data_IF_944545817473
#
_entry.id   IF_944545817473
#
_cell.length_a   1.000
_cell.length_b   1.000
_cell.length_c   1.000
_cell.angle_alpha   90.00
_cell.angle_beta   90.00
_cell.angle_gamma   90.00
#
_symmetry.space_group_name_H-M   'P 1'
#
loop_
_entity.id
_entity.type
_entity.pdbx_description
1 polymer ?
#
# COMPACT_ATOMS: atom_id res chain seq x y z
N UNK A 1 6.39 3.87 19.86
CA UNK A 1 5.08 4.54 20.57
C UNK A 1 5.29 5.47 20.35
N UNK A 2 5.79 6.57 19.99
CA UNK A 2 5.67 8.00 19.53
C UNK A 2 5.37 7.89 18.18
N UNK A 3 6.15 7.58 17.17
CA UNK A 3 6.01 7.42 15.87
C UNK A 3 4.81 6.86 15.19
N UNK A 4 4.68 5.62 16.12
CA UNK A 4 2.82 5.10 15.57
C UNK A 4 1.93 6.43 15.77
N UNK A 5 1.60 7.09 16.72
CA UNK A 5 0.79 8.51 16.90
C UNK A 5 0.75 9.38 16.05
N UNK A 6 2.02 9.53 15.74
CA UNK A 6 2.48 10.48 14.61
C UNK A 6 1.88 10.18 13.06
N UNK A 7 2.12 8.99 13.06
CA UNK A 7 1.74 8.05 11.44
C UNK A 7 0.07 8.01 11.83
N UNK A 8 -0.09 7.59 12.51
CA UNK A 8 -1.67 7.50 12.89
C UNK A 8 -2.55 9.17 12.93
N UNK A 9 -1.87 10.10 13.58
CA UNK A 9 -2.37 11.23 12.89
C UNK A 9 -1.96 12.09 11.49
N UNK A 10 -1.08 11.74 11.23
CA UNK A 10 -0.69 11.89 9.65
C UNK A 10 -1.81 11.47 8.85
N UNK A 11 -2.05 10.08 8.71
CA UNK A 11 -3.35 9.19 8.17
C UNK A 11 -4.56 10.21 8.56
N UNK A 12 -5.04 10.07 9.51
CA UNK A 12 -6.22 11.09 10.28
C UNK A 12 -6.52 12.69 9.28
N UNK A 13 -5.09 13.51 9.28
CA UNK A 13 -4.85 14.57 8.75
C UNK A 13 -5.21 14.38 7.37
N UNK A 14 -4.46 13.18 6.65
CA UNK A 14 -4.62 13.18 5.27
C UNK A 14 -5.90 12.89 4.50
N UNK A 15 -6.37 11.53 4.89
CA UNK A 15 -7.61 10.75 4.84
C UNK A 15 -8.86 11.62 5.42
N UNK A 16 -8.68 11.53 6.48
CA UNK A 16 -9.80 12.29 7.05
C UNK A 16 -10.76 11.36 7.65
N UNK A 17 -12.07 12.04 7.75
CA UNK A 17 -13.30 10.93 8.25
C UNK A 17 -13.36 10.69 9.80
N UNK A 18 -13.85 9.24 9.81
CA UNK A 18 -14.16 8.66 11.00
C UNK A 18 -12.99 7.06 10.89
N UNK A 19 -11.89 7.37 11.40
CA UNK A 19 -10.92 6.30 11.79
C UNK A 19 -11.02 5.02 12.69
N UNK A 20 -11.44 3.66 11.77
CA UNK A 20 -10.84 2.29 12.50
C UNK A 20 -9.67 2.28 12.35
N UNK A 21 -9.30 1.56 13.78
CA UNK A 21 -8.06 1.10 13.74
C UNK A 21 -7.86 -0.64 14.11
N UNK A 22 -7.56 -1.38 14.00
CA UNK A 22 -7.76 -2.67 13.77
C UNK A 22 -6.06 -3.66 13.87
N UNK A 23 -5.74 -4.23 14.68
CA UNK A 23 -4.43 -5.13 14.71
C UNK A 23 -4.32 -6.30 13.55
N UNK A 24 -3.43 -6.33 12.68
CA UNK A 24 -3.32 -7.62 12.27
C UNK A 24 -2.14 -8.45 12.28
N UNK A 25 -1.90 -9.58 12.14
CA UNK A 25 -1.01 -10.96 12.77
C UNK A 25 -0.59 -11.49 11.37
N UNK A 26 0.60 -11.82 11.39
CA UNK A 26 0.88 -12.64 10.33
C UNK A 26 0.71 -14.00 10.74
N UNK A 27 0.54 -15.30 10.09
CA UNK A 27 -0.06 -17.14 10.20
C UNK A 27 1.00 -17.34 11.70
N UNK A 28 2.07 -16.94 11.39
CA UNK A 28 3.07 -17.67 12.71
C UNK A 28 2.90 -16.69 14.09
N UNK A 29 1.70 -15.26 14.15
CA UNK A 29 1.80 -14.57 15.14
C UNK A 29 3.16 -13.70 15.09
N UNK A 30 4.19 -13.83 14.61
CA UNK A 30 5.39 -12.86 15.02
C UNK A 30 5.22 -11.54 14.48
N UNK A 31 4.71 -10.97 14.01
CA UNK A 31 4.45 -9.83 13.34
C UNK A 31 3.35 -9.37 13.26
N UNK A 32 2.97 -8.11 13.57
CA UNK A 32 1.85 -7.43 14.08
C UNK A 32 2.09 -6.10 12.84
N UNK A 33 0.83 -5.30 12.35
CA UNK A 33 1.06 -3.98 11.85
C UNK A 33 -0.97 -3.35 12.35
N UNK A 34 -0.81 -2.52 12.43
CA UNK A 34 -2.10 -1.47 12.69
C UNK A 34 -2.63 -1.03 11.40
N UNK A 35 -4.08 -1.47 11.35
CA UNK A 35 -4.61 -0.80 9.76
C UNK A 35 -5.52 0.14 10.43
N UNK A 36 -5.34 1.25 9.50
CA UNK A 36 -6.40 2.41 9.51
C UNK A 36 -6.87 2.11 8.23
N UNK A 37 -8.35 2.12 8.58
CA UNK A 37 -9.44 2.72 7.75
C UNK A 37 -10.23 3.89 8.03
N UNK A 38 -10.93 4.44 7.21
CA UNK A 38 -12.00 5.26 6.58
C UNK A 38 -13.02 5.21 5.84
N UNK A 39 -14.06 5.08 5.86
CA UNK A 39 -15.16 4.70 4.63
C UNK A 39 -15.18 6.16 4.08
N UNK A 40 -15.91 6.03 3.18
CA UNK A 40 -16.47 7.47 2.33
C UNK A 40 -15.26 8.20 2.19
N UNK A 41 -13.98 7.49 1.66
CA UNK A 41 -12.55 8.20 1.61
C UNK A 41 -11.88 7.47 0.15
N UNK A 42 -11.41 7.93 -0.45
CA UNK A 42 -11.49 9.22 -0.89
C UNK A 42 -12.64 10.30 -1.67
N UNK A 43 -13.55 9.02 -2.20
CA UNK A 43 -15.08 8.83 -2.68
C UNK A 43 -15.91 8.19 -2.04
N UNK A 44 -17.54 8.65 -2.11
CA UNK A 44 -18.00 7.82 -1.22
C UNK A 44 -18.37 6.74 -2.21
N UNK A 45 -18.39 5.40 -1.72
CA UNK A 45 -18.30 4.01 -1.59
C UNK A 45 -16.88 3.39 -1.92
N UNK A 46 -15.57 4.01 -1.78
CA UNK A 46 -14.43 3.95 -1.22
C UNK A 46 -14.00 4.05 0.11
N UNK A 47 -12.83 2.91 0.44
CA UNK A 47 -12.53 2.98 1.78
C UNK A 47 -11.13 3.14 1.75
N UNK A 48 -10.56 4.12 2.29
CA UNK A 48 -8.88 4.12 2.48
C UNK A 48 -8.69 3.09 3.54
N UNK A 49 -7.28 2.83 3.38
CA UNK A 49 -6.75 1.93 4.23
C UNK A 49 -5.05 2.36 4.18
N UNK A 50 -4.60 2.24 5.87
CA UNK A 50 -3.18 2.56 5.82
C UNK A 50 -2.76 2.11 6.54
N UNK A 51 -1.12 1.61 6.57
CA UNK A 51 -0.59 1.11 7.60
C UNK A 51 0.14 1.77 8.65
N UNK A 52 -0.10 1.83 10.15
CA UNK A 52 0.71 1.94 11.45
C UNK A 52 1.46 1.01 11.58
N UNK A 53 2.62 1.78 11.61
CA UNK A 53 3.91 1.15 12.45
C UNK A 53 4.78 -0.27 11.16
N UNK A 54 4.55 -0.29 10.19
CA UNK A 54 5.23 -0.72 9.04
C UNK A 54 6.98 -0.15 9.01
N UNK A 55 6.92 1.38 9.09
CA UNK A 55 8.12 2.31 9.51
C UNK A 55 8.86 1.97 10.44
N UNK A 56 8.51 0.76 11.54
CA UNK A 56 9.67 0.81 12.48
C UNK A 56 10.03 -0.61 11.69
N UNK A 57 9.94 -1.08 10.47
CA UNK A 57 10.99 -2.16 10.12
C UNK A 57 11.95 -1.21 8.75
N UNK A 58 12.76 -1.72 8.75
CA UNK A 58 14.17 -1.72 7.93
C UNK A 58 13.96 -1.83 6.39
N UNK A 59 13.92 -1.29 5.54
CA UNK A 59 13.83 -1.76 4.02
C UNK A 59 15.04 -1.48 3.21
N UNK A 60 15.88 -1.31 4.08
CA UNK A 60 17.54 -1.30 3.80
C UNK A 60 17.89 -0.31 2.92
N UNK A 61 16.70 0.93 2.48
CA UNK A 61 17.14 1.95 1.99
C UNK A 61 17.48 3.09 2.83
N UNK A 62 18.51 3.89 2.10
CA UNK A 62 18.53 5.53 3.06
C UNK A 62 18.27 6.39 2.08
N UNK A 63 18.18 7.50 2.70
CA UNK A 63 17.99 8.95 2.00
C UNK A 63 18.52 10.05 3.19
N UNK A 64 19.57 11.43 2.28
CA UNK A 64 19.81 12.44 3.44
C UNK A 64 20.68 11.70 4.85
N UNK A 65 21.65 10.77 4.36
CA UNK A 65 21.86 9.97 5.58
C UNK A 65 20.75 9.33 6.44
N UNK A 66 19.81 9.41 6.44
CA UNK A 66 18.35 8.88 7.46
C UNK A 66 18.21 7.20 6.57
N UNK A 67 17.71 7.02 7.70
CA UNK A 67 17.16 5.30 7.07
C UNK A 67 15.85 5.62 6.59
N UNK A 68 15.79 5.69 5.08
CA UNK A 68 14.58 5.25 5.11
C UNK A 68 13.67 3.91 5.23
N UNK A 69 12.32 4.86 5.76
CA UNK A 69 11.44 3.67 5.80
C UNK A 69 9.72 3.99 5.39
N UNK A 70 9.10 3.18 5.14
CA UNK A 70 8.05 3.58 4.59
C UNK A 70 6.44 2.96 5.41
N UNK A 71 5.44 3.59 4.86
CA UNK A 71 4.14 3.02 5.31
C UNK A 71 3.50 2.50 3.78
N UNK A 72 2.36 1.41 3.81
CA UNK A 72 1.58 1.15 3.04
C UNK A 72 0.46 2.23 2.86
N UNK A 73 0.31 2.52 2.24
CA UNK A 73 -1.65 2.96 1.86
C UNK A 73 -2.50 2.53 0.41
N UNK A 74 -3.97 2.15 0.15
CA UNK A 74 -4.54 1.85 -0.63
C UNK A 74 -5.69 2.27 -0.25
N UNK A 75 -6.46 1.96 -1.55
CA UNK A 75 -8.20 2.22 -1.20
C UNK A 75 -8.88 1.79 -2.24
N UNK A 76 -10.07 1.45 -1.71
CA UNK A 76 -10.89 -0.07 -2.83
C UNK A 76 -12.25 0.15 -2.81
N UNK A 77 -13.02 -0.28 -3.13
CA UNK A 77 -14.55 -0.12 -3.02
C UNK A 77 -15.26 -0.65 -1.90
N UNK A 78 -15.86 -0.41 -0.90
CA UNK A 78 -16.67 -0.98 0.10
C UNK A 78 -16.83 -2.42 0.28
N UNK A 79 -17.53 -3.11 -1.30
CA UNK A 79 -17.98 -3.97 -1.42
C UNK A 79 -17.11 -5.22 -0.93
N UNK A 80 -15.27 -4.83 -1.52
CA UNK A 80 -14.15 -5.58 -1.27
C UNK A 80 -13.63 -5.62 -0.11
N UNK A 81 -14.71 -6.71 1.24
CA UNK A 81 -14.15 -7.02 2.56
C UNK A 81 -13.06 -7.26 3.02
N UNK A 82 -12.15 -7.49 1.88
CA UNK A 82 -10.59 -8.32 1.83
C UNK A 82 -9.58 -7.09 1.91
N UNK A 83 -10.01 -6.20 1.77
CA UNK A 83 -8.60 -5.45 1.27
C UNK A 83 -7.49 -4.89 2.30
N UNK A 84 -8.05 -4.50 3.57
CA UNK A 84 -7.50 -4.62 5.12
C UNK A 84 -6.34 -5.89 5.14
N UNK A 85 -7.14 -7.27 4.63
CA UNK A 85 -5.93 -7.94 4.70
C UNK A 85 -5.26 -8.32 4.05
N UNK A 86 -5.27 -7.91 2.45
CA UNK A 86 -4.66 -7.54 1.15
C UNK A 86 -3.35 -6.55 1.92
N UNK A 87 -3.54 -5.37 2.47
CA UNK A 87 -2.77 -4.18 2.85
C UNK A 87 -1.94 -5.15 4.03
N UNK A 88 -2.30 -5.48 4.74
CA UNK A 88 -1.58 -6.34 5.93
C UNK A 88 -0.53 -7.06 5.07
N UNK A 89 -0.72 -8.55 4.75
CA UNK A 89 0.26 -9.15 3.95
C UNK A 89 0.95 -8.41 3.33
N UNK A 90 0.75 -7.70 2.85
CA UNK A 90 1.63 -6.49 2.33
C UNK A 90 3.10 -6.03 2.82
N UNK A 91 2.47 -5.82 3.54
CA UNK A 91 3.59 -5.24 4.99
C UNK A 91 3.78 -6.56 5.53
N UNK A 92 3.34 -7.32 5.75
CA UNK A 92 4.42 -8.49 6.33
C UNK A 92 4.97 -9.25 4.83
N UNK A 93 5.14 -8.87 4.00
CA UNK A 93 6.02 -9.59 3.00
C UNK A 93 7.60 -8.44 2.86
N UNK A 94 6.59 -6.91 3.55
CA UNK A 94 7.74 -6.16 3.47
C UNK A 94 9.12 -6.34 4.50
N UNK A 95 7.95 -6.98 5.74
CA UNK A 95 8.65 -6.89 7.10
C UNK A 95 9.84 -8.16 7.27
N UNK A 96 8.87 -9.35 6.49
CA UNK A 96 10.29 -10.48 6.18
C UNK A 96 10.88 -10.28 5.16
N UNK A 97 11.37 -9.64 3.79
CA UNK A 97 12.30 -9.02 2.91
C UNK A 97 13.16 -7.79 3.34
N UNK A 98 12.66 -7.23 4.14
CA UNK A 98 13.36 -5.83 4.62
C UNK A 98 14.15 -5.33 3.81
N UNK A 99 13.18 -5.08 2.74
CA UNK A 99 13.13 -3.96 1.09
C UNK A 99 12.05 -4.02 0.64
N UNK A 100 11.69 -2.53 0.54
CA UNK A 100 10.58 -1.96 0.05
C UNK A 100 10.87 -0.82 -1.29
N UNK A 101 10.80 -0.55 -1.96
CA UNK A 101 10.75 0.33 -2.93
C UNK A 101 9.42 0.82 -3.95
N UNK A 102 9.17 2.13 -4.42
CA UNK A 102 8.63 2.57 -5.27
C UNK A 102 9.10 1.68 -6.78
N UNK A 103 8.13 1.02 -7.38
CA UNK A 103 8.13 0.04 -8.44
C UNK A 103 7.96 -1.03 -8.19
N UNK A 104 8.25 -1.87 -6.59
CA UNK A 104 8.24 -3.24 -6.42
C UNK A 104 6.57 -3.93 -6.84
N UNK A 105 7.37 -4.93 -7.20
CA UNK A 105 5.77 -5.94 -7.16
C UNK A 105 5.82 -6.93 -6.06
N UNK A 106 4.83 -6.89 -5.18
CA UNK A 106 4.63 -8.09 -4.13
C UNK A 106 3.69 -9.40 -5.09
N UNK A 107 4.30 -10.03 -4.97
CA UNK A 107 2.98 -11.45 -5.71
C UNK A 107 2.41 -12.00 -4.83
N UNK A 108 1.26 -12.56 -5.57
CA UNK A 108 0.32 -13.33 -5.34
C UNK A 108 -0.53 -13.12 -3.95
N UNK A 109 -0.18 -11.88 -2.87
CA UNK A 109 -0.93 -11.44 -1.56
C UNK A 109 -2.39 -11.31 -2.12
N UNK A 110 -3.26 -10.58 -3.45
CA UNK A 110 -4.69 -10.53 -3.74
C UNK A 110 -5.21 -12.21 -3.94
N UNK A 111 -4.39 -12.72 -4.21
CA UNK A 111 -5.04 -14.41 -4.57
C UNK A 111 -5.13 -14.86 -3.28
N UNK A 112 -4.50 -14.65 -2.55
CA UNK A 112 -4.94 -15.56 -1.02
C UNK A 112 -6.40 -14.94 -0.33
N UNK A 113 -7.04 -13.89 -0.67
CA UNK A 113 -8.54 -13.77 -0.22
C UNK A 113 -9.87 -13.15 -1.43
N UNK A 114 -8.66 -13.15 -2.85
CA UNK A 114 -9.98 -12.99 -3.47
C UNK A 114 -9.11 -14.19 -4.77
N UNK A 115 -9.30 -15.12 -4.89
CA UNK A 115 -9.36 -16.19 -5.68
C UNK A 115 -9.62 -16.43 -7.30
N UNK A 116 -10.92 -15.52 -7.47
CA UNK A 116 -11.38 -15.08 -8.80
C UNK A 116 -11.29 -14.32 -9.71
N UNK A 117 -10.17 -13.08 -8.76
CA UNK A 117 -9.89 -12.02 -9.52
C UNK A 117 -8.52 -12.32 -10.35
N UNK A 118 -8.60 -11.60 -11.41
CA UNK A 118 -7.67 -11.66 -12.33
C UNK A 118 -6.13 -10.32 -11.81
N UNK A 119 -6.35 -9.57 -10.47
CA UNK A 119 -5.70 -8.80 -10.08
C UNK A 119 -5.15 -9.49 -9.40
N UNK A 120 -3.89 -10.46 -8.84
CA UNK A 120 -2.83 -10.85 -8.13
C UNK A 120 -1.65 -10.62 -7.51
N UNK A 121 -1.24 -9.31 -8.09
CA UNK A 121 -0.09 -9.03 -7.15
C UNK A 121 -0.31 -7.20 -6.62
N UNK A 122 0.48 -6.79 -5.99
CA UNK A 122 0.14 -5.89 -5.77
C UNK A 122 1.54 -5.02 -6.09
N UNK A 123 1.35 -3.74 -6.78
CA UNK A 123 2.32 -2.70 -7.47
C UNK A 123 3.06 -1.61 -6.28
N UNK A 124 3.73 -1.47 -6.00
CA UNK A 124 4.23 -0.20 -5.18
C UNK A 124 4.42 1.22 -5.92
N UNK A 125 3.31 2.35 -5.86
CA UNK A 125 3.02 3.50 -6.55
C UNK A 125 3.75 4.81 -5.67
N UNK A 126 4.05 5.88 -6.08
CA UNK A 126 3.60 7.11 -5.39
C UNK A 126 2.19 7.06 -4.82
N UNK A 127 2.20 7.67 -3.97
CA UNK A 127 0.74 7.87 -3.61
C UNK A 127 0.25 9.41 -4.24
N UNK A 128 -0.51 9.29 -5.14
CA UNK A 128 -1.16 9.94 -5.92
C UNK A 128 -2.60 10.69 -5.20
N UNK A 129 -3.36 9.59 -5.01
CA UNK A 129 -4.56 9.60 -4.17
C UNK A 129 -5.10 10.49 -3.69
N UNK A 130 -3.93 11.15 -2.34
CA UNK A 130 -4.60 12.12 -1.61
C UNK A 130 -3.16 13.50 -1.32
N UNK A 131 -3.43 14.55 -1.26
CA UNK A 131 -2.67 15.77 -1.33
C UNK A 131 -1.88 15.38 0.07
N UNK A 132 -1.03 15.79 -0.11
CA UNK A 132 -0.30 16.11 1.31
C UNK A 132 -0.02 14.75 2.54
N UNK A 133 0.66 13.33 1.73
CA UNK A 133 1.33 12.19 2.23
C UNK A 133 2.86 12.63 1.56
N UNK A 134 3.14 13.71 2.48
CA UNK A 134 5.01 14.60 3.02
C UNK A 134 5.85 13.39 3.44
N UNK A 135 7.17 12.95 3.15
CA UNK A 135 7.84 12.40 3.55
C UNK A 135 8.38 13.15 4.43
N UNK A 136 7.59 12.48 6.06
CA UNK A 136 8.39 12.74 7.89
C UNK A 136 9.58 12.41 8.23
N UNK A 137 10.40 13.51 8.48
CA UNK A 137 11.61 13.74 8.74
C UNK A 137 11.69 13.32 10.40
N UNK A 138 12.58 12.74 10.87
CA UNK A 138 12.95 12.02 12.03
C UNK A 138 14.13 12.67 12.23
N UNK A 139 15.10 12.13 13.37
CA UNK A 139 16.56 11.68 13.73
C UNK A 139 17.34 11.08 13.28
N UNK A 140 16.75 9.83 13.24
CA UNK A 140 17.76 8.71 13.05
C UNK A 140 17.01 8.30 11.15
N UNK A 141 15.40 8.30 11.38
CA UNK A 141 14.92 8.11 10.08
C UNK A 141 13.94 9.29 9.50
N UNK A 142 13.65 8.56 8.21
CA UNK A 142 12.17 9.27 7.66
C UNK A 142 11.34 8.64 7.07
N UNK A 143 10.48 8.72 6.92
CA UNK A 143 9.16 8.09 6.54
C UNK A 143 8.32 8.54 5.39
N UNK A 144 8.41 7.99 4.32
CA UNK A 144 7.68 8.04 2.96
C UNK A 144 6.39 6.86 2.96
N UNK A 145 5.15 7.47 2.40
CA UNK A 145 4.52 6.66 1.80
C UNK A 145 4.29 5.67 0.15
N UNK A 146 3.79 4.69 0.48
CA UNK A 146 3.77 4.03 -1.18
C UNK A 146 2.05 3.60 -1.17
N UNK A 147 1.62 3.55 -2.22
CA UNK A 147 0.57 3.38 -2.94
C UNK A 147 0.55 1.81 -3.65
N UNK A 148 -0.66 1.29 -2.51
CA UNK A 148 -0.48 -0.07 -3.01
C UNK A 148 -1.62 -0.14 -4.46
N UNK A 149 -0.86 -0.52 -5.13
CA UNK A 149 -2.04 -0.74 -6.80
C UNK A 149 -2.24 -2.25 -7.38
N UNK A 150 -3.05 -2.62 -7.31
CA UNK A 150 -3.75 -4.14 -7.47
C UNK A 150 -3.34 -4.59 -8.90
N UNK A 151 -2.34 -5.40 -9.48
CA UNK A 151 -2.29 -5.87 -10.87
C UNK A 151 -2.17 -7.24 -11.48
N UNK A 152 -2.28 -7.47 -12.59
CA UNK A 152 -2.73 -8.79 -13.29
C UNK A 152 -1.30 -9.68 -13.56
N UNK A 153 -1.15 -11.27 -13.49
CA UNK A 153 -0.37 -11.53 -14.19
C UNK A 153 0.27 -10.89 -15.49
N UNK A 154 -0.57 -10.48 -16.09
CA UNK A 154 0.45 -9.93 -17.47
C UNK A 154 0.54 -8.40 -17.31
N UNK A 155 0.19 -7.83 -16.41
CA UNK A 155 0.95 -5.88 -16.02
C UNK A 155 2.17 -6.39 -15.22
N UNK A 156 1.99 -7.62 -14.42
CA UNK A 156 3.47 -7.86 -14.01
C UNK A 156 4.22 -8.17 -15.13
N UNK A 157 4.09 -8.98 -15.72
CA UNK A 157 4.37 -9.80 -16.95
C UNK A 157 5.09 -8.44 -17.93
N UNK A 158 4.46 -7.69 -18.32
CA UNK A 158 5.23 -5.99 -18.69
C UNK A 158 5.76 -5.25 -18.32
N UNK A 159 5.57 -5.02 -16.83
CA UNK A 159 6.36 -4.05 -15.85
C UNK A 159 8.02 -5.12 -15.81
N UNK A 160 7.94 -6.24 -15.69
CA UNK A 160 9.23 -7.08 -15.86
C UNK A 160 9.75 -6.68 -17.17
N UNK A 161 9.64 -7.10 -18.36
CA UNK A 161 9.89 -6.85 -20.06
C UNK A 161 10.30 -5.30 -19.80
N UNK A 162 9.75 -4.67 -19.48
CA UNK A 162 9.23 -2.84 -20.71
C UNK A 162 9.47 -2.30 -19.08
N UNK A 163 9.59 -2.64 -18.11
CA UNK A 163 10.13 -1.39 -16.65
C UNK A 163 8.78 -0.94 -16.08
N UNK A 164 8.67 -0.63 -15.03
CA UNK A 164 7.23 0.03 -14.19
C UNK A 164 7.32 1.18 -14.29
N UNK A 165 7.84 2.02 -15.30
CA UNK A 165 8.13 3.27 -15.72
C UNK A 165 6.49 3.02 -16.98
N UNK A 166 6.89 2.32 -18.05
CA UNK A 166 6.04 1.88 -18.91
C UNK A 166 4.76 1.55 -18.62
N UNK A 167 4.96 0.58 -17.32
CA UNK A 167 3.55 0.26 -16.54
C UNK A 167 2.56 1.29 -16.33
N UNK A 168 2.79 2.57 -15.66
CA UNK A 168 2.42 3.78 -15.19
C UNK A 168 2.15 4.48 -16.39
N UNK A 169 2.80 4.19 -17.44
CA UNK A 169 2.20 4.64 -18.49
C UNK A 169 1.08 4.41 -19.03
N UNK A 170 0.75 3.17 -19.22
CA UNK A 170 -0.21 2.41 -19.42
C UNK A 170 -1.77 2.79 -18.51
N UNK A 171 -1.12 2.64 -17.18
CA UNK A 171 -2.35 3.01 -16.58
C UNK A 171 -3.02 4.39 -16.09
N UNK A 172 -1.50 4.82 -16.71
CA UNK A 172 -2.16 6.83 -16.94
C UNK A 172 -3.21 6.83 -18.46
N UNK A 173 -2.33 6.29 -19.24
CA UNK A 173 -3.49 6.41 -20.60
C UNK A 173 -4.70 5.40 -20.47
N UNK A 174 -4.58 4.69 -20.11
CA UNK A 174 -5.84 3.82 -19.58
C UNK A 174 -7.24 4.20 -18.35
N UNK A 175 -6.68 4.81 -17.77
CA UNK A 175 -7.08 5.52 -16.74
C UNK A 175 -8.48 4.83 -16.15
N UNK A 176 -7.16 3.29 -15.33
CA UNK A 176 -7.61 2.62 -14.69
C UNK A 176 -8.46 2.64 -13.33
N UNK A 177 -9.03 1.84 -13.17
CA UNK A 177 -10.44 1.61 -12.08
C UNK A 177 -9.59 1.06 -10.77
N UNK A 178 -8.82 1.66 -10.00
CA UNK A 178 -7.46 1.10 -9.02
C UNK A 178 -8.33 0.88 -7.56
N UNK A 179 -9.54 1.03 -7.72
CA UNK A 179 -10.76 0.67 -6.16
C UNK A 179 -11.44 -0.93 -6.50
N UNK A 180 -11.03 -0.92 -8.30
CA UNK A 180 -11.64 -2.22 -8.34
C UNK A 180 -10.91 -2.99 -8.81
N UNK A 181 -10.84 -4.02 -7.54
CA UNK A 181 -9.93 -5.34 -7.47
C UNK A 181 -10.41 -6.66 -8.65
N UNK A 182 -11.63 -6.32 -9.51
CA UNK A 182 -11.87 -7.42 -10.69
C UNK A 182 -12.11 -6.70 -11.60
N UNK A 183 -11.09 -5.67 -11.79
CA UNK A 183 -11.17 -5.18 -12.93
C UNK A 183 -10.05 -5.89 -14.19
N UNK A 184 -10.42 -5.63 -15.24
CA UNK A 184 -9.63 -6.38 -16.26
C UNK A 184 -8.27 -6.15 -16.50
N UNK A 185 -7.20 -6.67 -16.69
CA UNK A 185 -5.66 -6.20 -17.41
C UNK A 185 -5.81 -5.45 -18.59
N UNK A 186 -5.21 -3.91 -18.31
CA UNK A 186 -4.96 -3.14 -19.45
C UNK A 186 -3.55 -3.62 -20.71
N UNK A 187 -3.66 -4.56 -20.67
CA UNK A 187 -2.34 -5.57 -21.71
C UNK A 187 -2.91 -6.89 -22.61
#
# INVERSE_FOLDING_TARGET
MEIKKIIAQKELEVIGGKPQVFRYWDDDQKNSVDIFSSLDRPYSGVVSYATIGLSECEIGLVSNDKSLRVELIGACDKKEKHFANVLSTVAFEVMKKKKCSYGDIIQNVISEYCIDSEMKHVYLMNPFLWDGFETLEFRDRSVAWLLIIPISDKEKEYAIVNGWESLEDKFEEADIDIFNLNRKSII
#
